data_IF_881464009620
#
_entry.id   IF_881464009620
#
_cell.length_a   1.000
_cell.length_b   1.000
_cell.length_c   1.000
_cell.angle_alpha   90.00
_cell.angle_beta   90.00
_cell.angle_gamma   90.00
#
_symmetry.space_group_name_H-M   'P 1'
#
loop_
_entity.id
_entity.type
_entity.pdbx_description
1 polymer ?
#
# COMPACT_ATOMS: atom_id res chain seq x y z
N UNK A 1 -3.64 0.59 -6.20
CA UNK A 1 -3.21 1.98 -6.10
C UNK A 1 -3.22 2.12 -7.46
N UNK A 2 -1.95 1.75 -8.54
CA UNK A 2 -1.60 1.79 -9.62
C UNK A 2 -2.53 2.90 -10.83
N UNK A 3 -3.98 2.94 -10.14
CA UNK A 3 -5.01 3.52 -11.32
C UNK A 3 -4.46 4.95 -11.96
N UNK A 4 -3.78 5.70 -11.21
CA UNK A 4 -3.20 6.60 -11.97
C UNK A 4 -2.25 6.67 -12.76
N UNK A 5 -1.02 5.87 -12.59
CA UNK A 5 -0.12 5.43 -13.52
C UNK A 5 -0.71 4.58 -14.15
N UNK A 6 -1.39 3.71 -14.46
CA UNK A 6 -2.14 2.86 -15.36
C UNK A 6 -2.91 3.43 -16.39
N UNK A 7 -3.34 4.70 -15.95
CA UNK A 7 -4.08 5.85 -16.87
C UNK A 7 -3.12 6.41 -17.75
N UNK A 8 -2.04 6.91 -17.08
CA UNK A 8 -1.16 7.84 -17.76
C UNK A 8 -0.42 6.46 -18.75
N UNK A 9 -0.03 5.35 -18.32
CA UNK A 9 0.82 4.11 -18.91
C UNK A 9 0.17 4.09 -20.36
N UNK A 10 -1.21 4.31 -20.31
CA UNK A 10 -2.17 3.63 -21.23
C UNK A 10 -2.19 4.42 -22.20
N UNK A 11 -2.71 5.86 -22.13
CA UNK A 11 -2.65 7.03 -22.56
C UNK A 11 -1.06 7.37 -23.29
N UNK A 12 -0.14 6.69 -22.77
CA UNK A 12 1.29 7.31 -23.51
C UNK A 12 1.76 5.74 -24.66
N UNK A 13 0.78 4.60 -24.24
CA UNK A 13 1.27 3.34 -25.36
C UNK A 13 0.33 3.98 -26.80
N UNK A 14 -1.16 4.17 -26.14
CA UNK A 14 -1.99 4.18 -27.39
C UNK A 14 -1.13 5.38 -28.46
N UNK A 15 -0.66 6.34 -27.70
CA UNK A 15 -0.21 7.36 -28.46
C UNK A 15 0.92 6.70 -29.51
N UNK A 16 1.62 5.87 -28.61
CA UNK A 16 3.17 5.23 -29.44
C UNK A 16 2.59 4.21 -30.31
N UNK A 17 1.34 3.72 -29.95
CA UNK A 17 1.15 2.17 -31.15
C UNK A 17 -0.37 2.46 -31.59
N UNK A 18 -0.37 3.48 -32.57
CA UNK A 18 -1.86 3.49 -33.09
C UNK A 18 -2.54 2.09 -33.59
N UNK A 19 -3.72 2.09 -32.92
CA UNK A 19 -4.96 1.03 -33.04
C UNK A 19 -4.98 0.19 -31.94
N UNK A 20 -3.80 0.34 -30.62
CA UNK A 20 -3.89 -0.09 -29.46
C UNK A 20 -4.85 0.88 -28.66
N UNK A 21 -5.94 0.03 -27.83
CA UNK A 21 -6.45 0.32 -27.09
C UNK A 21 -6.34 -0.51 -25.75
N UNK A 22 -6.40 0.55 -24.89
CA UNK A 22 -6.45 -0.21 -23.43
C UNK A 22 -7.91 0.19 -21.82
N UNK A 23 -8.29 -0.43 -22.17
CA UNK A 23 -9.48 -0.22 -21.09
C UNK A 23 -9.23 -0.59 -19.58
N UNK A 24 -8.81 0.87 -19.03
CA UNK A 24 -8.18 1.18 -17.45
C UNK A 24 -9.47 0.69 -16.50
N UNK A 25 -9.70 0.41 -15.52
CA UNK A 25 -10.48 -0.02 -14.28
C UNK A 25 -10.09 0.04 -13.05
N UNK A 26 -11.24 0.25 -11.98
CA UNK A 26 -9.88 0.24 -10.57
C UNK A 26 -10.46 0.10 -9.47
N UNK A 27 -10.94 -1.52 -9.61
CA UNK A 27 -12.15 -2.33 -8.86
C UNK A 27 -11.57 -2.47 -7.42
N UNK A 28 -10.47 -2.30 -7.53
CA UNK A 28 -9.36 -2.58 -6.20
C UNK A 28 -8.18 -3.85 -6.51
N UNK A 29 -7.25 -4.23 -5.68
CA UNK A 29 -6.53 -5.30 -6.23
C UNK A 29 -7.20 -6.90 -6.00
N UNK A 30 -8.17 -7.26 -5.19
CA UNK A 30 -8.74 -8.03 -4.68
C UNK A 30 -9.15 -8.84 -6.18
N UNK A 31 -9.92 -8.11 -6.59
CA UNK A 31 -10.95 -8.11 -8.06
C UNK A 31 -9.62 -8.21 -9.10
N UNK A 32 -8.72 -7.16 -9.01
CA UNK A 32 -7.10 -7.52 -10.30
C UNK A 32 -7.07 -8.82 -10.04
N UNK A 33 -6.55 -9.41 -8.83
CA UNK A 33 -5.52 -11.18 -8.63
C UNK A 33 -6.76 -11.87 -9.25
N UNK A 34 -8.05 -12.28 -8.73
CA UNK A 34 -9.38 -12.99 -9.06
C UNK A 34 -9.57 -13.10 -10.28
N UNK A 35 -9.75 -11.54 -11.17
CA UNK A 35 -9.95 -11.60 -11.98
C UNK A 35 -8.68 -11.97 -13.21
N UNK A 36 -7.75 -11.79 -12.82
CA UNK A 36 -6.65 -12.14 -13.83
C UNK A 36 -6.79 -14.30 -13.29
N UNK A 37 -7.09 -14.41 -11.93
CA UNK A 37 -7.10 -15.65 -12.02
C UNK A 37 -8.13 -16.67 -13.40
N UNK A 38 -9.12 -15.86 -13.21
CA UNK A 38 -10.12 -16.42 -13.69
C UNK A 38 -10.46 -16.13 -15.64
N UNK A 39 -9.00 -15.19 -15.65
CA UNK A 39 -9.02 -14.86 -17.35
C UNK A 39 -9.68 -13.46 -17.84
N UNK A 40 -10.74 -13.34 -16.95
CA UNK A 40 -11.28 -12.11 -16.98
C UNK A 40 -10.89 -10.77 -17.56
N UNK A 41 -9.44 -10.67 -17.01
CA UNK A 41 -8.81 -9.30 -17.74
C UNK A 41 -7.67 -9.94 -17.95
N UNK A 42 -6.71 -9.09 -19.24
CA UNK A 42 -5.63 -9.65 -20.20
C UNK A 42 -4.41 -9.35 -18.60
N UNK A 43 -4.98 -7.97 -18.06
CA UNK A 43 -3.64 -7.75 -16.69
C UNK A 43 -4.20 -7.56 -15.60
N UNK A 44 -4.46 -7.77 -14.56
CA UNK A 44 -4.51 -7.13 -13.56
C UNK A 44 -3.09 -6.68 -12.60
N UNK A 45 -4.05 -5.75 -11.60
CA UNK A 45 -2.69 -4.63 -10.65
C UNK A 45 -3.33 -5.02 -9.32
N UNK A 46 -1.82 -5.11 -8.52
CA UNK A 46 -2.10 -5.58 -7.15
C UNK A 46 -0.60 -4.41 -6.39
N UNK A 47 -1.04 -4.24 -5.42
CA UNK A 47 -0.33 -3.55 -4.23
C UNK A 47 0.06 -4.80 -3.37
N UNK A 48 0.16 -5.89 -3.84
CA UNK A 48 0.35 -7.11 -3.19
C UNK A 48 1.11 -8.29 -3.72
N UNK A 49 2.61 -8.66 -2.78
CA UNK A 49 2.66 -9.99 -2.92
C UNK A 49 2.16 -11.13 -2.90
N UNK A 50 1.91 -12.18 -3.87
CA UNK A 50 1.16 -13.23 -3.22
C UNK A 50 2.06 -14.19 -2.67
N UNK A 51 1.75 -14.85 -1.56
CA UNK A 51 2.53 -16.66 -1.00
C UNK A 51 2.37 -17.14 -2.53
N UNK A 52 3.37 -18.06 -2.10
CA UNK A 52 3.26 -19.63 -3.10
C UNK A 52 1.86 -20.53 -2.33
N UNK A 53 1.43 -20.18 -1.39
CA UNK A 53 0.04 -21.07 -1.52
C UNK A 53 -0.78 -20.25 -1.76
N UNK A 54 -1.26 -19.10 -2.53
CA UNK A 54 -1.81 -18.02 -2.57
C UNK A 54 -1.72 -18.73 -4.19
N UNK A 55 -0.70 -18.43 -5.22
CA UNK A 55 -0.41 -19.09 -6.30
C UNK A 55 -0.77 -19.60 -6.77
N UNK A 56 -0.59 -21.03 -5.94
CA UNK A 56 -0.82 -22.18 -6.29
C UNK A 56 -2.50 -22.38 -6.14
N UNK A 57 -2.92 -21.78 -5.15
CA UNK A 57 -4.98 -21.89 -5.56
C UNK A 57 -5.39 -20.60 -6.16
N UNK A 58 -4.72 -19.83 -7.15
CA UNK A 58 -5.04 -19.14 -7.77
C UNK A 58 -4.50 -19.12 -9.42
N UNK A 59 -3.76 -20.53 -9.71
CA UNK A 59 -3.81 -20.57 -11.08
C UNK A 59 -2.09 -20.39 -10.95
N UNK A 60 -1.45 -20.49 -12.04
CA UNK A 60 -0.41 -19.71 -12.78
C UNK A 60 -0.13 -18.67 -13.03
N UNK A 61 -0.46 -18.04 -12.23
CA UNK A 61 -0.12 -15.81 -12.83
C UNK A 61 0.88 -15.73 -12.51
N UNK A 62 1.05 -14.56 -13.50
CA UNK A 62 2.93 -14.30 -12.99
C UNK A 62 2.98 -12.82 -12.68
N UNK A 63 3.63 -12.54 -11.46
CA UNK A 63 3.41 -11.05 -11.51
C UNK A 63 4.75 -10.47 -11.63
N UNK A 64 4.66 -9.42 -11.84
CA UNK A 64 5.63 -7.88 -13.20
C UNK A 64 5.53 -6.95 -11.73
N UNK A 65 6.82 -6.56 -11.11
CA UNK A 65 6.95 -5.17 -10.65
C UNK A 65 6.41 -4.29 -11.76
N UNK A 66 5.89 -3.20 -11.33
CA UNK A 66 6.01 -2.17 -12.67
C UNK A 66 6.25 -0.99 -11.63
N UNK A 67 6.13 -0.25 -10.63
CA UNK A 67 6.74 0.71 -9.68
C UNK A 67 6.81 0.55 -8.14
N UNK A 68 7.19 1.08 -7.99
CA UNK A 68 7.03 1.43 -6.02
C UNK A 68 5.82 2.22 -5.72
N UNK A 69 5.05 2.14 -5.00
CA UNK A 69 4.11 3.22 -3.98
C UNK A 69 4.27 3.46 -2.69
N UNK A 70 3.80 4.51 -2.26
CA UNK A 70 3.80 4.39 -0.64
C UNK A 70 1.76 4.81 -0.19
N UNK A 71 1.32 3.86 0.97
CA UNK A 71 0.16 4.53 1.18
C UNK A 71 0.59 5.34 2.22
N UNK A 72 -0.44 6.71 2.26
CA UNK A 72 -0.23 7.67 3.14
C UNK A 72 -1.50 7.70 3.83
N UNK A 73 -1.40 8.08 5.04
CA UNK A 73 -2.65 8.18 5.68
C UNK A 73 -3.21 9.39 5.52
N UNK A 74 -4.30 10.20 5.39
CA UNK A 74 -4.24 11.72 4.71
C UNK A 74 -5.69 12.41 6.18
N UNK A 75 -5.79 13.32 6.12
CA UNK A 75 -6.41 13.79 7.48
C UNK A 75 -7.46 15.32 7.18
N UNK A 76 -8.53 15.76 7.06
CA UNK A 76 -9.14 16.30 6.97
C UNK A 76 -9.69 17.31 8.21
N UNK A 77 -8.45 18.19 8.15
CA UNK A 77 -8.68 19.24 9.75
C UNK A 77 -8.84 20.76 9.46
N UNK A 78 -9.37 21.42 10.49
CA UNK A 78 -9.63 22.97 10.00
C UNK A 78 -8.49 23.40 9.82
N UNK A 79 -8.21 24.74 9.31
CA UNK A 79 -7.10 25.51 8.77
C UNK A 79 -6.67 25.84 10.08
N UNK A 80 -7.05 26.13 10.91
CA UNK A 80 -6.41 26.64 12.45
C UNK A 80 -5.71 25.78 13.33
N UNK A 81 -5.74 24.39 12.54
CA UNK A 81 -5.52 23.11 13.18
C UNK A 81 -3.70 23.03 12.39
N UNK A 82 -3.51 23.69 11.52
CA UNK A 82 -2.08 23.95 10.73
C UNK A 82 -2.32 23.20 9.64
N UNK A 83 -1.08 23.63 8.75
CA UNK A 83 -0.54 22.87 7.69
C UNK A 83 0.42 22.09 7.56
N UNK A 84 1.37 21.97 8.15
CA UNK A 84 2.70 20.82 8.96
C UNK A 84 1.91 19.64 8.68
N UNK A 85 2.18 18.37 8.36
CA UNK A 85 1.97 17.09 8.67
C UNK A 85 2.16 16.95 9.99
N UNK A 86 0.88 16.23 10.52
CA UNK A 86 0.88 15.50 11.81
C UNK A 86 1.53 14.55 11.59
N UNK A 87 2.53 14.69 13.37
CA UNK A 87 3.42 13.23 13.44
C UNK A 87 2.42 11.82 13.76
N UNK A 88 2.54 10.80 13.23
CA UNK A 88 2.07 9.39 13.73
C UNK A 88 2.59 8.46 13.89
N UNK A 89 2.40 8.12 14.76
CA UNK A 89 3.93 7.10 14.91
C UNK A 89 2.39 5.70 14.70
N UNK A 90 3.13 4.09 14.35
CA UNK A 90 1.84 3.09 13.85
C UNK A 90 0.74 2.70 15.42
N UNK A 91 0.80 2.85 16.43
CA UNK A 91 0.39 2.90 17.61
C UNK A 91 -0.80 3.91 17.48
N UNK A 92 -0.65 5.20 17.62
CA UNK A 92 -1.30 6.00 17.12
C UNK A 92 -2.68 5.92 16.19
N UNK A 93 -1.83 5.77 14.89
CA UNK A 93 -2.78 5.32 13.83
C UNK A 93 -3.89 4.30 14.00
N UNK A 94 -3.08 3.31 14.42
CA UNK A 94 -4.10 2.24 14.77
C UNK A 94 -5.07 2.22 15.44
N UNK A 95 -4.91 3.49 16.74
CA UNK A 95 -5.93 3.71 17.56
C UNK A 95 -7.05 4.66 16.96
N UNK A 96 -6.47 5.58 16.03
CA UNK A 96 -7.44 6.04 15.48
C UNK A 96 -8.28 5.72 14.50
N UNK A 97 -7.66 4.80 14.11
CA UNK A 97 -8.71 4.12 12.62
C UNK A 97 -9.29 3.02 13.53
N UNK A 98 -9.14 2.47 14.48
CA UNK A 98 -9.85 1.52 15.25
C UNK A 98 -10.82 2.33 16.51
N UNK A 99 -10.86 3.37 15.94
CA UNK A 99 -11.86 4.38 16.74
C UNK A 99 -11.62 4.77 18.09
N UNK A 100 -10.57 3.71 18.63
CA UNK A 100 -9.97 4.12 19.85
C UNK A 100 -9.39 5.36 20.77
N UNK A 101 -8.69 6.51 19.74
CA UNK A 101 -8.83 7.69 19.73
C UNK A 101 -10.08 8.33 19.40
N UNK A 102 -11.23 8.82 19.79
CA UNK A 102 -12.12 9.42 19.74
C UNK A 102 -12.27 11.12 19.31
N UNK A 103 -11.19 11.39 19.70
CA UNK A 103 -11.14 13.21 19.54
C UNK A 103 -9.45 13.47 19.30
N UNK A 104 -9.35 14.50 18.29
CA UNK A 104 -8.45 14.48 17.63
C UNK A 104 -7.29 15.78 18.63
N UNK A 105 -7.83 15.78 19.93
CA UNK A 105 -7.33 16.87 21.23
C UNK A 105 -7.26 15.74 21.76
N UNK A 106 -7.07 14.45 21.97
CA UNK A 106 -6.30 13.50 22.50
C UNK A 106 -5.52 13.69 23.25
N UNK A 107 -5.25 13.20 24.11
CA UNK A 107 -3.70 13.52 25.30
C UNK A 107 -2.26 13.35 24.84
N UNK A 108 -2.88 11.61 23.95
CA UNK A 108 -1.91 10.70 23.16
C UNK A 108 -1.37 11.78 22.03
N UNK A 109 -1.94 12.21 21.23
CA UNK A 109 -1.69 13.04 20.49
C UNK A 109 -1.14 14.33 20.04
N UNK A 110 -1.76 14.65 21.61
CA UNK A 110 -0.80 16.25 21.89
C UNK A 110 0.41 15.87 22.40
N UNK A 111 0.56 15.07 23.34
CA UNK A 111 2.15 14.75 23.09
C UNK A 111 3.05 14.14 22.15
N UNK A 112 2.73 13.47 21.18
CA UNK A 112 3.40 13.74 20.24
C UNK A 112 3.37 14.40 19.11
N UNK A 113 2.69 15.60 19.09
CA UNK A 113 2.66 16.58 18.85
C UNK A 113 2.76 18.10 19.44
N UNK A 114 3.72 18.63 20.43
CA UNK A 114 3.73 19.27 20.53
C UNK A 114 3.85 20.25 20.01
N UNK A 115 3.08 21.80 20.69
CA UNK A 115 2.89 22.72 19.93
C UNK A 115 2.29 22.92 18.68
N UNK A 116 1.34 21.95 18.68
CA UNK A 116 -0.21 21.59 17.92
C UNK A 116 -1.01 21.85 18.80
N UNK A 117 -1.77 22.73 17.84
CA UNK A 117 -3.23 23.16 18.08
C UNK A 117 -4.25 22.17 17.74
N UNK A 118 -4.40 21.19 17.99
CA UNK A 118 -5.21 19.79 17.64
C UNK A 118 -7.03 20.48 18.50
N UNK A 119 -7.90 20.68 17.37
CA UNK A 119 -8.94 20.89 17.70
C UNK A 119 -9.98 19.54 18.67
N UNK A 120 -10.59 20.07 19.21
CA UNK A 120 -11.60 19.33 19.91
C UNK A 120 -12.71 18.35 18.91
N UNK A 121 -12.41 17.88 17.88
CA UNK A 121 -13.44 17.51 16.72
C UNK A 121 -13.84 15.60 16.93
N UNK A 122 -14.49 15.12 16.63
CA UNK A 122 -14.41 13.55 16.92
C UNK A 122 -13.66 13.08 15.51
N UNK A 123 -12.94 11.88 16.03
CA UNK A 123 -12.31 11.21 14.79
C UNK A 123 -13.14 10.41 13.84
N UNK A 124 -13.10 10.33 12.52
CA UNK A 124 -13.85 9.94 11.60
C UNK A 124 -13.31 9.75 10.59
N UNK A 125 -13.10 7.67 11.11
CA UNK A 125 -12.30 7.11 10.21
C UNK A 125 -13.06 7.09 8.61
N UNK A 126 -11.73 6.82 7.65
CA UNK A 126 -12.66 5.98 5.98
C UNK A 126 -11.72 5.30 6.13
N UNK A 127 -12.32 4.29 5.63
CA UNK A 127 -12.05 2.70 5.55
C UNK A 127 -12.34 2.03 4.19
N UNK A 128 -11.68 1.31 3.81
CA UNK A 128 -12.05 0.60 2.02
C UNK A 128 -13.15 -0.35 2.45
N UNK A 129 -13.95 -0.59 1.80
CA UNK A 129 -15.18 -1.45 1.97
C UNK A 129 -14.84 -2.54 0.86
N UNK A 130 -13.76 -2.71 0.00
CA UNK A 130 -13.27 -3.38 -0.84
C UNK A 130 -11.91 -4.21 -0.91
N UNK A 131 -11.49 -5.20 -1.04
CA UNK A 131 -10.45 -6.01 -0.78
C UNK A 131 -9.17 -4.77 -1.75
N UNK A 132 -8.60 -4.17 -0.74
CA UNK A 132 -7.94 -3.56 -1.32
C UNK A 132 -5.80 -3.52 -0.89
N UNK A 133 -5.17 -3.63 -1.81
CA UNK A 133 -3.83 -3.17 -1.59
C UNK A 133 -3.24 -2.41 -0.72
N UNK A 134 -3.82 -1.41 -1.00
CA UNK A 134 -3.45 0.01 0.08
C UNK A 134 -3.81 -0.68 1.54
N UNK A 135 -5.23 -1.15 1.92
CA UNK A 135 -5.42 -1.60 3.26
C UNK A 135 -4.49 -2.26 3.63
N UNK A 136 -4.21 -3.80 3.28
CA UNK A 136 -2.93 -4.16 3.06
C UNK A 136 -1.99 -4.07 3.46
N UNK A 137 -1.17 -2.98 2.62
CA UNK A 137 0.07 -2.37 3.01
C UNK A 137 -0.15 -1.25 4.19
N UNK A 138 -1.42 -0.90 4.26
CA UNK A 138 -1.70 0.01 5.74
C UNK A 138 -1.37 -1.01 7.10
N UNK A 139 -2.51 -2.32 7.10
CA UNK A 139 -2.83 -3.35 7.94
C UNK A 139 -1.42 -3.86 8.43
N UNK A 140 -0.85 -3.83 7.51
CA UNK A 140 0.96 -4.46 7.42
C UNK A 140 1.85 -4.03 8.33
N UNK A 141 1.85 -2.34 7.83
CA UNK A 141 2.54 -0.94 8.72
C UNK A 141 2.13 -1.51 10.53
N UNK A 142 0.56 -1.33 10.62
CA UNK A 142 -0.21 -1.66 11.39
C UNK A 142 0.26 -2.34 12.57
N UNK A 143 0.64 -4.13 12.01
CA UNK A 143 0.96 -4.99 12.33
C UNK A 143 2.45 -5.12 12.62
N UNK A 144 3.37 -4.65 12.28
CA UNK A 144 4.59 -4.02 12.00
C UNK A 144 4.71 -3.53 13.93
N UNK A 145 3.97 -2.41 13.48
CA UNK A 145 4.08 -1.43 14.87
C UNK A 145 3.54 -1.59 15.67
N UNK A 146 2.84 -2.51 15.73
CA UNK A 146 1.90 -2.77 17.45
C UNK A 146 1.47 -4.14 17.58
N UNK A 147 2.32 -4.36 18.34
CA UNK A 147 1.66 -6.09 18.67
C UNK A 147 0.19 -6.25 18.91
N UNK A 148 -0.90 -5.30 19.43
CA UNK A 148 -2.02 -5.67 19.86
C UNK A 148 -2.90 -5.52 18.47
N UNK A 149 -2.80 -4.98 17.31
CA UNK A 149 -3.18 -4.92 16.09
C UNK A 149 -2.96 -6.38 15.66
N UNK A 150 -1.46 -6.46 15.42
CA UNK A 150 -0.97 -7.67 14.76
C UNK A 150 -1.72 -9.13 15.71
N UNK A 151 -1.79 -8.98 16.86
CA UNK A 151 -2.42 -9.81 17.49
C UNK A 151 -4.06 -9.78 17.31
N UNK A 152 -4.07 -9.20 17.00
CA UNK A 152 -6.18 -8.77 17.06
C UNK A 152 -7.09 -8.42 15.26
N UNK A 153 -6.35 -7.85 14.73
CA UNK A 153 -6.70 -7.31 13.49
C UNK A 153 -5.83 -8.01 12.29
N UNK A 154 -4.53 -8.29 13.00
CA UNK A 154 -3.83 -8.71 11.70
C UNK A 154 -3.77 -7.80 10.53
N UNK A 155 -3.01 -8.29 9.29
CA UNK A 155 -2.54 -7.89 8.09
C UNK A 155 -3.94 -8.30 7.25
N UNK A 156 -4.62 -7.73 6.62
CA UNK A 156 -5.68 -8.03 5.00
C UNK A 156 -5.65 -7.41 4.20
N UNK A 157 -6.25 -7.50 3.47
CA UNK A 157 -7.09 -6.74 2.05
C UNK A 157 -8.54 -6.02 2.13
N UNK A 158 -8.75 -7.02 3.74
CA UNK A 158 -10.38 -6.31 3.84
C UNK A 158 -10.74 -6.63 5.44
N UNK A 159 -9.98 -6.00 6.52
CA UNK A 159 -9.70 -6.66 7.77
C UNK A 159 -11.53 -6.15 8.34
N UNK A 160 -11.99 -6.73 9.13
CA UNK A 160 -13.18 -6.45 10.02
C UNK A 160 -12.82 -4.91 11.26
N UNK A 161 -12.80 -4.19 10.12
CA UNK A 161 -12.96 -2.00 11.08
C UNK A 161 -13.84 -2.89 12.48
N UNK A 162 -13.35 -2.63 13.68
CA UNK A 162 -14.27 -2.44 14.50
C UNK A 162 -15.47 -1.64 14.80
N UNK A 163 -16.15 -1.34 15.21
CA UNK A 163 -17.49 -0.81 14.75
C UNK A 163 -17.50 0.45 16.00
N UNK A 164 -17.38 0.95 15.01
CA UNK A 164 -17.70 2.44 15.40
C UNK A 164 -18.55 3.52 14.38
N UNK A 165 -19.43 4.11 15.21
CA UNK A 165 -20.69 4.98 14.43
C UNK A 165 -20.60 5.96 13.72
N UNK A 166 -18.81 6.71 13.37
CA UNK A 166 -17.82 7.49 12.76
C UNK A 166 -17.75 7.18 11.55
N UNK A 167 -17.68 5.87 12.06
CA UNK A 167 -16.42 5.15 10.48
C UNK A 167 -17.46 5.14 9.78
N UNK A 168 -17.14 5.54 7.63
CA UNK A 168 -17.05 4.94 6.69
C UNK A 168 -16.57 4.39 6.24
N UNK A 169 -17.15 2.60 5.77
CA UNK A 169 -16.55 1.93 4.46
C UNK A 169 -16.71 2.62 3.16
N UNK A 170 -15.85 2.81 2.37
CA UNK A 170 -16.14 3.23 0.91
C UNK A 170 -15.79 2.43 0.17
N UNK A 171 -15.65 2.50 -1.52
CA UNK A 171 -15.20 1.62 -2.37
C UNK A 171 -14.28 2.11 -3.14
N UNK A 172 -12.88 2.01 -3.10
CA UNK A 172 -11.92 2.33 -3.92
C UNK A 172 -11.21 4.16 -3.58
N UNK A 173 -9.95 4.42 -3.83
CA UNK A 173 -9.19 5.44 -3.49
C UNK A 173 -9.75 6.22 -3.41
N UNK A 174 -10.12 6.77 -4.73
CA UNK A 174 -11.14 7.96 -5.26
C UNK A 174 -11.91 8.09 -4.58
N UNK A 175 -13.51 7.45 -3.72
CA UNK A 175 -14.36 7.76 -2.76
C UNK A 175 -13.95 8.23 -1.55
N UNK A 176 -12.29 7.40 -1.01
CA UNK A 176 -12.30 7.37 0.15
C UNK A 176 -11.76 9.13 0.31
N UNK A 177 -10.71 9.38 -1.12
CA UNK A 177 -10.62 10.49 -0.97
C UNK A 177 -11.56 11.76 -0.86
N UNK A 178 -12.78 11.39 -1.63
CA UNK A 178 -14.10 12.06 -2.16
C UNK A 178 -14.82 12.73 -0.51
N UNK A 179 -14.91 11.45 0.27
CA UNK A 179 -15.33 11.10 1.55
C UNK A 179 -14.37 12.07 2.66
N UNK A 180 -13.06 11.85 2.63
CA UNK A 180 -12.24 12.70 3.61
C UNK A 180 -12.50 13.87 3.94
N UNK A 181 -12.54 14.81 2.14
CA UNK A 181 -12.53 15.79 1.88
C UNK A 181 -14.31 16.33 2.43
N UNK A 182 -15.02 15.61 2.38
CA UNK A 182 -16.87 16.04 2.56
C UNK A 182 -16.87 16.32 4.18
N UNK A 183 -15.80 15.52 4.78
CA UNK A 183 -15.90 15.49 6.47
C UNK A 183 -14.96 15.89 7.07
N UNK A 184 -15.51 16.93 7.39
CA UNK A 184 -13.88 17.37 8.61
C UNK A 184 -14.21 16.58 10.01
N UNK A 185 -12.63 16.37 10.53
CA UNK A 185 -12.20 15.52 11.59
C UNK A 185 -12.02 13.86 10.79
N UNK A 186 -11.82 14.14 9.67
CA UNK A 186 -12.06 12.85 8.94
C UNK A 186 -10.50 12.66 8.67
N UNK A 187 -10.07 10.99 9.07
CA UNK A 187 -8.83 10.45 8.80
C UNK A 187 -9.14 8.93 7.63
N UNK A 188 -8.05 9.11 6.35
CA UNK A 188 -8.72 8.14 5.89
C UNK A 188 -6.70 7.73 5.25
N UNK A 189 -6.69 6.67 4.30
CA UNK A 189 -5.54 6.16 3.58
C UNK A 189 -5.69 6.09 2.22
N UNK A 190 -4.60 6.27 1.23
CA UNK A 190 -4.33 6.25 -0.27
C UNK A 190 -3.24 6.31 -0.54
N UNK A 191 -3.08 5.98 -1.72
CA UNK A 191 -2.00 6.37 -2.36
C UNK A 191 -1.30 7.28 -2.85
N UNK A 192 0.30 7.77 -2.69
CA UNK A 192 0.84 9.18 -3.10
C UNK A 192 0.28 10.12 -3.80
N UNK A 193 0.22 8.59 -5.28
CA UNK A 193 -0.46 9.64 -6.31
C UNK A 193 -1.64 10.46 -6.30
N UNK A 194 -2.46 9.93 -4.89
CA UNK A 194 -3.81 10.25 -4.88
C UNK A 194 -3.20 12.20 -3.87
N UNK A 195 -2.49 12.50 -3.59
CA UNK A 195 -2.27 13.74 -2.95
C UNK A 195 -2.39 15.02 -3.46
N UNK A 196 -1.57 15.11 -4.74
CA UNK A 196 -1.32 15.83 -5.64
C UNK A 196 -3.40 16.75 -6.12
N UNK A 197 -4.13 15.58 -6.51
CA UNK A 197 -5.36 16.12 -6.89
C UNK A 197 -6.24 16.12 -5.75
N UNK A 198 -5.96 15.52 -4.50
CA UNK A 198 -6.86 15.57 -3.16
C UNK A 198 -6.78 17.01 -2.54
N UNK A 199 -5.84 17.64 -2.78
CA UNK A 199 -5.59 19.02 -1.45
C UNK A 199 -5.60 19.01 -0.29
N UNK A 200 -6.01 17.34 0.35
CA UNK A 200 -5.67 16.78 1.70
C UNK A 200 -4.25 16.86 2.22
N UNK A 201 -4.40 17.19 3.56
CA UNK A 201 -3.01 17.18 4.36
C UNK A 201 -2.69 15.70 4.28
N UNK A 202 -1.39 14.95 4.19
CA UNK A 202 -0.69 14.00 4.18
C UNK A 202 -0.31 14.48 6.12
N UNK A 203 0.18 12.99 6.43
CA UNK A 203 0.85 12.85 7.75
C UNK A 203 1.75 12.06 7.86
N UNK A 204 3.18 12.74 8.71
CA UNK A 204 4.50 11.88 8.80
C UNK A 204 4.29 11.07 9.67
N UNK A 205 4.74 9.83 9.22
CA UNK A 205 4.95 8.65 10.38
C UNK A 205 5.71 7.92 10.36
N UNK A 206 6.21 7.39 11.46
CA UNK A 206 7.29 6.89 12.02
C UNK A 206 7.69 5.85 11.10
N UNK A 207 9.19 6.03 11.26
CA UNK A 207 9.58 4.61 10.68
C UNK A 207 10.50 3.60 11.39
N UNK A 208 11.05 2.83 10.85
CA UNK A 208 12.17 1.90 11.93
C UNK A 208 13.45 2.51 12.67
N UNK A 209 13.69 3.27 11.95
CA UNK A 209 15.01 4.79 12.59
C UNK A 209 14.28 5.69 13.47
N UNK A 210 13.06 5.44 14.18
CA UNK A 210 12.30 6.58 15.00
C UNK A 210 12.09 8.12 14.44
N UNK A 211 12.27 8.06 12.77
CA UNK A 211 11.81 9.76 12.51
C UNK A 211 10.54 9.75 12.21
N UNK A 212 9.73 10.48 11.76
CA UNK A 212 9.06 10.93 11.49
C UNK A 212 9.10 11.67 10.19
N UNK A 213 8.45 10.69 8.91
CA UNK A 213 9.16 10.72 7.75
C UNK A 213 7.77 11.60 6.89
N UNK A 214 7.90 12.38 5.80
CA UNK A 214 7.21 13.09 5.37
C UNK A 214 6.94 12.39 4.00
N UNK A 215 5.43 11.94 3.45
CA UNK A 215 5.52 10.75 2.34
C UNK A 215 5.93 11.76 0.87
N UNK A 216 6.67 11.00 0.02
CA UNK A 216 7.17 11.43 -1.02
C UNK A 216 7.94 10.51 -2.36
N UNK A 217 7.87 10.69 -3.64
CA UNK A 217 8.52 10.49 -4.24
C UNK A 217 10.24 9.73 -4.16
N UNK A 218 10.40 10.86 -3.64
CA UNK A 218 11.91 10.47 -2.44
C UNK A 218 12.16 9.76 -1.78
N UNK A 219 10.99 10.16 -0.54
CA UNK A 219 11.64 9.33 0.62
C UNK A 219 10.98 7.76 0.40
N UNK A 220 9.99 7.71 -0.32
CA UNK A 220 9.31 5.77 -0.71
C UNK A 220 10.83 5.57 -1.18
N UNK A 221 11.28 5.86 -2.24
CA UNK A 221 12.69 5.30 -2.97
C UNK A 221 14.00 5.29 -2.04
N UNK A 222 14.15 5.62 -1.11
CA UNK A 222 15.13 5.76 -0.03
C UNK A 222 15.06 4.51 0.74
N UNK A 223 13.63 3.79 1.19
CA UNK A 223 13.92 2.96 1.61
C UNK A 223 14.37 1.39 0.56
N UNK A 224 14.00 1.63 -0.47
CA UNK A 224 14.18 0.39 -1.40
C UNK A 224 15.78 0.29 -2.08
N UNK A 225 16.76 1.33 -1.85
CA UNK A 225 17.70 1.67 -2.46
C UNK A 225 19.02 0.36 -1.07
N UNK A 226 17.98 -0.16 0.15
CA UNK A 226 18.76 -0.95 0.36
C UNK A 226 17.84 -2.66 0.53
N UNK A 227 17.06 -3.15 -0.87
CA UNK A 227 16.63 -3.92 -1.10
C UNK A 227 18.14 -5.07 -1.60
N UNK A 228 19.21 -4.38 -2.42
CA UNK A 228 20.54 -5.32 -2.66
C UNK A 228 20.74 -5.57 -4.23
N UNK A 229 21.66 -5.46 -4.48
CA UNK A 229 22.00 -6.00 -5.82
C UNK A 229 21.39 -7.57 -6.34
N UNK A 230 21.24 -8.64 -4.65
CA UNK A 230 20.93 -9.90 -5.10
C UNK A 230 18.88 -10.04 -4.90
N UNK A 231 18.60 -8.91 -5.21
CA UNK A 231 16.72 -9.22 -5.56
C UNK A 231 17.05 -9.72 -6.81
N UNK A 232 16.46 -11.28 -6.75
CA UNK A 232 16.17 -12.56 -7.94
C UNK A 232 14.73 -11.24 -8.17
N UNK A 233 14.12 -11.70 -9.42
CA UNK A 233 13.03 -11.23 -10.48
C UNK A 233 12.27 -12.52 -10.65
N UNK A 234 11.27 -12.81 -9.97
CA UNK A 234 9.83 -12.15 -9.79
C UNK A 234 10.56 -12.03 -7.68
N UNK A 235 10.90 -13.20 -7.26
CA UNK A 235 10.59 -13.89 -5.91
C UNK A 235 11.51 -12.79 -4.85
N UNK A 236 12.85 -12.02 -5.53
CA UNK A 236 13.08 -10.99 -4.70
C UNK A 236 11.80 -9.94 -4.37
N UNK A 237 10.91 -9.51 -4.91
CA UNK A 237 10.00 -8.89 -4.49
C UNK A 237 8.96 -9.01 -4.00
N UNK A 238 8.54 -10.90 -3.84
CA UNK A 238 7.72 -11.46 -2.74
C UNK A 238 7.67 -11.12 -1.43
N UNK A 239 8.01 -9.93 -0.34
CA UNK A 239 8.35 -9.79 0.54
C UNK A 239 7.66 -7.93 0.68
N UNK A 240 7.19 -7.87 1.99
CA UNK A 240 6.66 -6.88 2.77
C UNK A 240 8.04 -5.86 2.88
N UNK A 241 7.89 -4.66 2.52
CA UNK A 241 8.48 -3.50 2.55
C UNK A 241 8.24 -1.98 3.84
N UNK A 242 7.27 -2.78 4.30
CA UNK A 242 7.25 -2.33 5.49
C UNK A 242 8.04 -1.56 6.62
N UNK A 243 7.96 -0.76 7.31
CA UNK A 243 9.02 -0.36 8.09
C UNK A 243 10.32 0.82 7.45
N UNK A 244 10.14 0.46 6.29
CA UNK A 244 11.54 1.75 5.74
C UNK A 244 12.81 1.12 6.47
N UNK A 245 12.77 0.41 6.99
CA UNK A 245 14.31 -0.25 7.59
C UNK A 245 15.02 1.12 8.04
N UNK A 246 16.25 0.41 8.20
CA UNK A 246 17.09 1.67 9.28
C UNK A 246 17.79 2.65 8.57
N UNK A 247 16.68 3.04 7.26
CA UNK A 247 17.02 4.50 6.57
C UNK A 247 16.37 5.37 7.22
N UNK A 248 17.12 6.50 7.55
CA UNK A 248 16.09 7.76 8.64
C UNK A 248 14.98 8.41 7.82
N UNK A 249 15.75 8.49 6.42
CA UNK A 249 14.44 9.29 5.35
C UNK A 249 13.52 8.44 4.39
N UNK A 250 13.73 7.27 5.21
CA UNK A 250 12.37 6.38 4.65
C UNK A 250 10.92 6.18 4.28
N UNK A 251 10.23 6.37 3.68
CA UNK A 251 8.66 6.05 4.19
C UNK A 251 8.00 4.43 4.76
N UNK A 252 7.79 4.56 5.80
CA UNK A 252 7.68 3.01 6.54
C UNK A 252 6.46 2.72 5.84
N UNK A 253 5.21 3.17 5.14
CA UNK A 253 4.21 2.35 4.40
C UNK A 253 4.45 2.08 2.75
N UNK A 254 5.61 1.26 2.44
CA UNK A 254 5.81 1.22 0.85
C UNK A 254 5.41 -0.08 0.31
N UNK A 255 5.30 -0.09 -1.17
CA UNK A 255 4.70 -1.47 -1.19
C UNK A 255 5.37 -1.34 -2.89
N UNK A 256 5.19 -2.80 -3.25
CA UNK A 256 5.79 -2.95 -4.84
C UNK A 256 4.29 -3.24 -5.54
N UNK A 257 4.04 -2.52 -6.64
CA UNK A 257 2.73 -2.46 -7.27
C UNK A 257 3.60 -3.38 -8.44
N UNK A 258 2.73 -4.08 -8.47
CA UNK A 258 2.46 -5.36 -9.55
C UNK A 258 1.14 -5.00 -10.63
N UNK A 259 1.76 -5.88 -12.36
CA UNK A 259 1.22 -6.09 -13.04
C UNK A 259 1.18 -7.84 -12.96
N UNK A 260 -0.19 -8.67 -12.56
CA UNK A 260 -0.47 -9.68 -12.84
C UNK A 260 -1.27 -10.45 -14.11
N UNK A 261 -0.56 -11.10 -14.66
CA UNK A 261 -0.64 -11.88 -16.17
C UNK A 261 -1.06 -13.05 -16.06
N UNK A 262 -1.98 -13.80 -17.06
CA UNK A 262 -2.14 -14.98 -16.89
C UNK A 262 -1.37 -15.37 -17.68
N UNK A 263 -1.02 -16.84 -18.26
CA UNK A 263 0.31 -17.50 -18.90
C UNK A 263 -0.94 -18.10 -19.74
N UNK A 264 -1.85 -17.97 -19.93
CA UNK A 264 -3.40 -18.74 -20.32
C UNK A 264 -3.92 -17.64 -21.74
N UNK A 265 -3.09 -16.43 -21.89
CA UNK A 265 -3.97 -15.28 -22.60
C UNK A 265 -3.68 -16.18 -24.28
N UNK A 266 -4.70 -15.83 -25.03
CA UNK A 266 -4.43 -15.64 -26.47
C UNK A 266 -3.18 -14.71 -26.98
N UNK A 267 -2.41 -15.83 -27.70
CA UNK A 267 -1.33 -16.14 -28.69
C UNK A 267 -1.21 -14.45 -28.65
N UNK A 268 -2.48 -13.56 -29.65
CA UNK A 268 -2.66 -11.92 -30.22
C UNK A 268 -2.37 -11.49 -28.92
N UNK A 269 -2.90 -12.05 -27.95
CA UNK A 269 -3.09 -10.52 -27.05
C UNK A 269 -1.91 -10.62 -25.63
N UNK A 270 -1.22 -11.87 -25.60
CA UNK A 270 -0.19 -12.26 -24.94
C UNK A 270 0.89 -11.49 -25.40
N UNK A 271 0.93 -11.50 -27.06
CA UNK A 271 2.18 -10.69 -27.76
C UNK A 271 2.14 -9.02 -27.33
N UNK A 272 0.70 -8.80 -27.43
CA UNK A 272 0.66 -7.43 -27.01
C UNK A 272 0.66 -6.77 -25.81
N UNK A 273 0.24 -7.50 -24.62
CA UNK A 273 0.82 -7.37 -23.25
C UNK A 273 2.09 -7.76 -23.10
N UNK A 274 2.83 -8.19 -23.51
CA UNK A 274 4.35 -8.24 -23.35
C UNK A 274 5.40 -6.95 -24.27
N UNK A 275 4.93 -6.35 -25.24
CA UNK A 275 4.95 -4.76 -25.98
C UNK A 275 4.62 -3.89 -24.62
N UNK A 276 3.60 -4.08 -23.45
CA UNK A 276 3.05 -3.03 -23.08
C UNK A 276 3.65 -3.31 -22.24
N UNK A 277 4.36 -4.35 -21.81
CA UNK A 277 5.27 -4.62 -20.16
C UNK A 277 6.54 -3.98 -20.34
N UNK A 278 6.98 -4.78 -21.66
CA UNK A 278 8.50 -3.85 -22.25
C UNK A 278 8.15 -2.47 -21.93
N UNK A 279 7.36 -1.42 -23.19
CA UNK A 279 7.57 -0.57 -22.65
C UNK A 279 7.15 0.41 -21.18
N UNK A 280 6.02 -0.06 -20.95
CA UNK A 280 5.78 0.38 -19.23
C UNK A 280 7.53 0.02 -18.92
N UNK A 281 8.31 -0.51 -18.40
CA UNK A 281 9.18 -0.68 -17.97
C UNK A 281 10.36 -0.09 -18.41
N UNK A 282 10.39 0.26 -20.08
CA UNK A 282 11.10 1.26 -20.71
C UNK A 282 10.87 2.60 -20.11
N UNK A 283 9.95 3.50 -21.63
CA UNK A 283 9.47 4.50 -21.87
C UNK A 283 8.54 4.86 -20.60
N UNK A 284 7.60 4.23 -20.28
CA UNK A 284 6.80 4.55 -19.16
C UNK A 284 7.15 4.45 -17.81
N UNK A 285 8.72 4.25 -17.67
CA UNK A 285 9.18 4.83 -16.19
C UNK A 285 9.75 6.21 -16.45
N UNK A 286 9.76 7.52 -17.28
CA UNK A 286 10.04 8.32 -17.60
C UNK A 286 8.82 9.04 -16.05
N UNK A 287 9.68 10.85 -16.24
CA UNK A 287 8.82 10.84 -14.72
C UNK A 287 7.50 11.52 -15.38
N UNK A 288 6.92 11.69 -16.58
CA UNK A 288 5.58 12.11 -16.63
C UNK A 288 5.08 10.94 -16.42
N UNK A 289 5.28 9.79 -16.81
CA UNK A 289 4.07 8.36 -16.58
C UNK A 289 4.14 7.74 -15.01
N UNK A 290 5.54 8.37 -14.45
CA UNK A 290 5.33 7.64 -13.12
C UNK A 290 5.96 8.86 -11.49
N UNK A 291 6.79 9.34 -11.65
CA UNK A 291 6.70 10.01 -10.43
C UNK A 291 5.74 11.25 -10.71
N UNK A 292 5.64 11.62 -11.74
CA UNK A 292 4.57 12.80 -12.07
C UNK A 292 3.00 12.38 -11.20
N UNK A 293 2.82 11.35 -11.73
CA UNK A 293 1.73 10.42 -10.74
C UNK A 293 1.93 9.84 -9.72
N UNK A 294 2.90 10.02 -8.76
CA UNK A 294 3.16 9.45 -7.40
C UNK A 294 4.07 8.11 -6.86
N UNK A 295 4.58 7.86 -8.10
CA UNK A 295 5.02 6.32 -7.99
C UNK A 295 6.38 6.55 -8.45
N UNK A 296 7.46 5.50 -7.75
CA UNK A 296 8.71 5.55 -7.62
C UNK A 296 9.28 4.70 -8.87
N UNK A 297 9.85 4.97 -10.33
CA UNK A 297 10.15 4.09 -11.03
C UNK A 297 11.66 3.22 -10.39
N UNK A 298 11.32 2.00 -11.15
CA UNK A 298 12.14 0.87 -10.97
C UNK A 298 13.85 0.98 -11.77
N UNK A 299 13.52 2.49 -12.41
CA UNK A 299 14.70 2.59 -13.31
C UNK A 299 16.22 2.40 -12.61
N UNK A 300 16.12 2.61 -10.84
CA UNK A 300 17.32 2.19 -10.28
C UNK A 300 17.98 0.78 -10.08
N UNK A 301 16.82 -0.12 -9.77
CA UNK A 301 16.75 -1.50 -10.17
C UNK A 301 17.24 -2.57 -11.04
N UNK A 302 18.70 -3.19 -10.63
CA UNK A 302 19.37 -3.90 -11.52
C UNK A 302 18.37 -5.01 -12.27
N UNK A 303 17.63 -5.02 -11.32
CA UNK A 303 16.23 -5.99 -11.61
C UNK A 303 15.47 -6.07 -12.98
N UNK A 304 14.87 -4.37 -13.22
CA UNK A 304 14.26 -4.34 -13.96
C UNK A 304 15.08 -4.53 -15.50
N UNK A 305 16.35 -4.38 -15.95
CA UNK A 305 17.49 -4.45 -17.25
C UNK A 305 17.46 -6.28 -17.05
N UNK A 306 17.29 -6.85 -16.57
CA UNK A 306 17.30 -8.49 -16.53
C UNK A 306 15.67 -9.48 -16.90
N UNK A 307 14.92 -8.58 -15.92
CA UNK A 307 13.20 -8.58 -16.53
C UNK A 307 13.26 -8.31 -17.95
N UNK A 308 13.34 -6.97 -18.25
CA UNK A 308 13.48 -6.63 -19.79
C UNK A 308 13.75 -7.67 -20.91
N UNK A 309 15.08 -8.19 -20.56
CA UNK A 309 16.22 -9.05 -21.21
C UNK A 309 15.01 -10.03 -21.38
N UNK A 310 14.98 -10.87 -20.29
CA UNK A 310 14.43 -12.30 -20.37
C UNK A 310 13.02 -12.11 -21.31
N UNK A 311 11.94 -10.32 -20.85
CA UNK A 311 10.33 -10.71 -21.54
C UNK A 311 10.99 -10.86 -23.28
N UNK A 312 11.83 -10.24 -23.67
CA UNK A 312 12.43 -9.88 -25.04
C UNK A 312 12.78 -11.46 -26.10
N UNK A 313 13.39 -12.25 -25.22
CA UNK A 313 14.11 -13.31 -25.36
C UNK A 313 13.17 -14.84 -25.34
N UNK A 314 11.98 -14.44 -24.75
CA UNK A 314 10.77 -15.85 -24.53
C UNK A 314 10.12 -15.52 -25.61
N UNK A 315 10.04 -17.01 -26.35
CA UNK A 315 8.54 -16.86 -27.80
C UNK A 315 7.64 -16.75 -27.60
N UNK A 316 6.89 -16.33 -28.37
CA UNK A 316 5.12 -15.31 -28.20
C UNK A 316 4.35 -15.98 -27.48
N UNK A 317 4.49 -17.44 -27.43
CA UNK A 317 3.78 -18.39 -26.55
C UNK A 317 3.84 -18.60 -25.42
N UNK A 318 4.66 -18.07 -24.69
CA UNK A 318 4.91 -18.64 -23.12
C UNK A 318 5.25 -16.94 -22.06
N UNK A 319 4.42 -16.40 -21.20
CA UNK A 319 4.74 -15.14 -20.55
C UNK A 319 6.30 -15.10 -20.52
N UNK A 320 6.34 -16.18 -18.96
CA UNK A 320 8.25 -16.20 -18.71
C UNK A 320 8.73 -17.69 -19.05
N UNK A 321 9.50 -18.02 -18.88
CA UNK A 321 10.41 -19.61 -18.42
C UNK A 321 9.78 -20.05 -17.95
N UNK A 322 10.03 -20.98 -17.72
CA UNK A 322 8.82 -22.47 -16.88
C UNK A 322 9.97 -22.54 -15.56
N UNK A 323 11.27 -22.53 -15.25
CA UNK A 323 11.92 -22.39 -14.27
C UNK A 323 12.05 -20.71 -13.40
N UNK A 324 11.62 -20.22 -13.87
CA UNK A 324 11.12 -18.80 -13.35
C UNK A 324 9.73 -18.14 -13.25
N UNK A 325 8.96 -19.19 -13.03
CA UNK A 325 7.64 -19.41 -13.08
C UNK A 325 7.45 -20.15 -11.54
N UNK A 326 8.72 -20.56 -10.58
CA UNK A 326 8.35 -21.55 -9.53
C UNK A 326 7.95 -20.05 -8.51
N UNK A 327 7.24 -20.57 -7.62
CA UNK A 327 6.86 -19.81 -6.13
C UNK A 327 7.62 -20.28 -5.00
N UNK A 328 8.90 -19.50 -4.98
CA UNK A 328 9.27 -20.14 -3.73
C UNK A 328 8.55 -19.72 -2.52
N UNK A 329 8.39 -20.92 -1.57
CA UNK A 329 7.47 -20.88 -0.32
C UNK A 329 7.71 -19.56 0.34
N UNK A 330 7.58 -18.62 0.69
CA UNK A 330 7.59 -17.65 2.08
C UNK A 330 8.07 -18.48 3.38
N UNK A 331 9.19 -17.66 3.48
CA UNK A 331 10.17 -17.90 4.95
C UNK A 331 9.14 -16.93 5.95
N UNK A 332 8.13 -17.08 6.36
CA UNK A 332 7.27 -16.15 7.39
C UNK A 332 8.20 -15.85 8.77
N UNK A 333 9.29 -15.93 9.10
CA UNK A 333 10.26 -15.81 9.70
C UNK A 333 10.48 -14.29 9.40
N UNK A 334 9.65 -12.97 9.78
CA UNK A 334 10.55 -11.57 10.01
C UNK A 334 11.66 -12.01 10.94
N UNK A 335 12.66 -11.80 10.32
CA UNK A 335 13.52 -11.48 11.27
C UNK A 335 13.11 -10.25 12.63
N UNK A 336 13.07 -10.68 13.60
CA UNK A 336 12.50 -9.57 14.78
C UNK A 336 13.70 -8.48 14.52
N UNK A 337 13.21 -7.14 14.05
CA UNK A 337 13.94 -5.98 14.79
C UNK A 337 14.74 -6.07 15.66
N UNK A 338 15.87 -5.73 15.99
CA UNK A 338 16.46 -5.27 17.25
C UNK A 338 15.99 -4.44 18.21
N UNK A 339 15.29 -5.70 19.31
CA UNK A 339 14.16 -4.91 20.38
C UNK A 339 14.27 -3.65 20.40
N UNK A 340 13.91 -2.14 19.76
CA UNK A 340 13.51 -0.86 20.65
C UNK A 340 12.48 -1.28 21.31
N UNK A 341 12.96 -0.83 22.53
CA UNK A 341 11.54 -0.84 23.63
C UNK A 341 10.08 -0.35 22.92
N UNK A 342 8.89 -1.37 22.61
CA UNK A 342 7.62 -0.91 22.32
C UNK A 342 7.63 0.22 23.44
N UNK A 343 6.81 1.47 22.86
CA UNK A 343 6.24 2.40 24.03
C UNK A 343 4.98 1.38 25.00
N UNK A 344 5.55 1.05 25.88
CA UNK A 344 4.60 -0.31 25.98
C UNK A 344 3.04 0.07 26.02
N UNK A 345 3.02 1.12 26.97
CA UNK A 345 1.91 1.90 27.26
C UNK A 345 0.73 1.77 25.55
N UNK A 346 0.96 2.09 24.59
CA UNK A 346 0.56 2.59 23.47
C UNK A 346 -0.03 0.79 22.92
N UNK A 347 0.79 0.17 22.99
CA UNK A 347 0.43 -1.22 22.27
C UNK A 347 -0.40 -2.18 23.20
N UNK A 348 -0.24 -1.79 24.51
CA UNK A 348 -1.13 -3.09 25.45
C UNK A 348 -2.51 -2.89 24.69
N UNK A 349 -3.37 -4.38 25.02
CA UNK A 349 -4.54 -4.13 24.86
C UNK A 349 -5.22 -3.59 25.70
N UNK A 350 -6.21 -2.99 25.62
CA UNK A 350 -7.33 -2.64 26.78
C UNK A 350 -7.42 -3.42 27.70
N UNK A 351 -7.22 -3.11 28.60
CA UNK A 351 -7.69 -3.76 30.31
C UNK A 351 -9.11 -3.74 30.10
N UNK A 352 -9.88 -4.90 29.76
CA UNK A 352 -11.04 -5.38 30.67
C UNK A 352 -11.77 -4.67 31.20
N UNK A 353 -12.51 -3.88 31.68
CA UNK A 353 -13.18 -2.69 32.76
C UNK A 353 -14.03 -4.24 33.24
N UNK A 354 -13.49 -4.75 34.14
CA UNK A 354 -14.18 -5.24 35.51
C UNK A 354 -15.29 -4.26 35.98
N UNK A 355 -16.26 -4.31 35.23
CA UNK A 355 -17.62 -4.32 36.35
C UNK A 355 -17.58 -3.86 37.33
N UNK A 356 -17.89 -3.17 38.37
CA UNK A 356 -18.30 -3.43 39.69
C UNK A 356 -18.93 -4.47 40.14
N UNK A 357 -18.28 -5.63 40.43
CA UNK A 357 -19.70 -7.09 40.99
C UNK A 357 -20.21 -6.21 42.55
N UNK A 358 -21.50 -5.49 41.94
CA UNK A 358 -22.54 -5.38 42.82
C UNK A 358 -22.93 -6.65 43.31
N UNK A 359 -22.47 -7.13 44.46
CA UNK A 359 -23.51 -7.99 44.98
C UNK A 359 -22.99 -7.62 46.84
N UNK A 360 -23.81 -6.83 47.36
CA UNK A 360 -24.51 -6.37 48.71
C UNK A 360 -25.57 -6.94 49.15
N UNK A 361 -25.04 -8.12 49.90
CA UNK A 361 -26.08 -8.60 51.25
C UNK A 361 -26.96 -9.61 51.06
N UNK A 362 -27.53 -10.07 51.99
CA UNK A 362 -27.31 -9.82 53.41
C UNK A 362 -26.64 -11.23 54.10
#
# INVERSE_FOLDING_TARGET
MLYPANLAWARGYERDHPGVTLRVRAPGSGTGITGTAEGNVSIGASDIFLSSRELAKKGHIVLIPVALEGVVPVVNLPASSGRTPLRLSGPLLARLLSGRIAFWDDPLLRRENPGRSLPHLPVRPVVRSDASGTTFLLTDYLAHSCRWWRESMGRDLLPEWPRNPRERAVSGSRSVVAEVRAREGSIGYVGLGWLGRSGLLPVALENDAGRFVIPSVRSIGSGVEGLGSRTSFPEGFNRSLVGGGSVPGAWPVTGVEFWMVSPDLPEATMAEVRRLVVWVLTEGQAPAYTSSQGFVPLSGLPARSRLIRKLREVPSRKFLPADDRRVVPLDLRIPSPRRRADRPSLCQPPVASSGPDGSSGP
#
